data_IF_353325682887
#
_entry.id   IF_353325682887
#
_cell.length_a   1.000
_cell.length_b   1.000
_cell.length_c   1.000
_cell.angle_alpha   90.00
_cell.angle_beta   90.00
_cell.angle_gamma   90.00
#
_symmetry.space_group_name_H-M   'P 1'
#
loop_
_entity.id
_entity.type
_entity.pdbx_description
1 polymer ?
#
# COMPACT_ATOMS: atom_id res chain seq x y z
N UNK A 1 -13.73 -15.09 -11.94
CA UNK A 1 -13.10 -15.53 -11.03
C UNK A 1 -11.93 -14.14 -11.30
N UNK A 2 -11.85 -13.57 -9.83
CA UNK A 2 -11.23 -12.18 -9.56
C UNK A 2 -10.19 -12.34 -9.07
N UNK A 3 -9.07 -11.72 -9.15
CA UNK A 3 -7.79 -11.69 -8.50
C UNK A 3 -7.48 -10.44 -8.32
N UNK A 4 -6.54 -10.41 -6.92
CA UNK A 4 -5.75 -9.13 -6.67
C UNK A 4 -4.50 -9.78 -6.37
N UNK A 5 -3.46 -8.74 -6.77
CA UNK A 5 -2.10 -8.64 -6.41
C UNK A 5 -2.27 -7.23 -5.72
N UNK A 6 -1.59 -7.55 -4.49
CA UNK A 6 -1.30 -6.69 -3.50
C UNK A 6 -0.02 -6.38 -3.42
N UNK A 7 0.53 -4.91 -3.95
CA UNK A 7 2.02 -4.72 -3.49
C UNK A 7 2.70 -3.77 -2.47
N UNK A 8 2.74 -4.53 -1.67
CA UNK A 8 3.05 -4.11 -0.10
C UNK A 8 4.50 -3.31 -0.09
N UNK A 9 5.07 -2.85 1.01
CA UNK A 9 6.14 -2.40 1.32
C UNK A 9 6.55 -0.62 1.83
N UNK A 10 7.63 -0.50 2.42
CA UNK A 10 7.78 1.15 2.55
C UNK A 10 7.74 1.78 1.60
N UNK A 11 7.44 3.25 1.43
CA UNK A 11 8.13 4.52 0.73
C UNK A 11 9.44 4.08 -0.16
N UNK A 12 9.64 4.48 -1.61
CA UNK A 12 11.01 4.21 -2.05
C UNK A 12 11.18 2.91 -2.94
N UNK A 13 10.54 2.14 -2.75
CA UNK A 13 10.68 0.70 -2.64
C UNK A 13 10.28 0.26 -3.98
N UNK A 14 9.84 1.17 -5.36
CA UNK A 14 9.55 0.96 -5.98
C UNK A 14 8.56 0.20 -6.65
N UNK A 15 7.20 0.13 -5.94
CA UNK A 15 5.86 -0.06 -6.07
C UNK A 15 5.65 -0.31 -6.91
N UNK A 16 4.71 1.34 -7.42
CA UNK A 16 4.56 2.09 -8.31
C UNK A 16 5.22 1.49 -9.65
N UNK A 17 6.57 1.59 -9.68
CA UNK A 17 7.37 1.19 -10.96
C UNK A 17 6.98 -0.30 -11.31
N UNK A 18 6.77 -1.20 -10.38
CA UNK A 18 7.04 -2.65 -10.55
C UNK A 18 5.10 -2.78 -10.95
N UNK A 19 4.34 -2.37 -10.02
CA UNK A 19 2.94 -2.29 -10.30
C UNK A 19 2.59 -2.13 -12.19
N UNK A 20 3.20 -1.08 -12.61
CA UNK A 20 3.26 -0.48 -14.04
C UNK A 20 3.69 -1.55 -15.18
N UNK A 21 5.12 -1.86 -14.71
CA UNK A 21 5.07 -3.29 -15.43
C UNK A 21 5.02 -4.66 -15.40
N UNK A 22 4.35 -4.90 -14.11
CA UNK A 22 3.53 -6.15 -14.18
C UNK A 22 2.36 -5.83 -14.78
N UNK A 23 1.16 -4.40 -14.98
CA UNK A 23 0.21 -4.52 -15.88
C UNK A 23 0.89 -5.03 -17.31
N UNK A 24 2.11 -4.80 -17.92
CA UNK A 24 2.23 -5.06 -19.15
C UNK A 24 1.92 -6.47 -19.42
N UNK A 25 2.09 -7.46 -18.48
CA UNK A 25 2.20 -8.64 -18.79
C UNK A 25 0.54 -9.57 -19.24
N UNK A 26 -0.47 -8.79 -18.22
CA UNK A 26 -1.95 -8.97 -18.49
C UNK A 26 -2.64 -8.14 -19.75
N UNK A 27 -3.74 -8.33 -20.15
CA UNK A 27 -4.84 -7.87 -21.08
C UNK A 27 -4.83 -6.51 -20.27
N UNK A 28 -4.89 -5.37 -21.35
CA UNK A 28 -5.36 -3.91 -20.52
C UNK A 28 -7.08 -3.93 -20.43
N UNK A 29 -7.80 -4.99 -21.29
CA UNK A 29 -9.53 -4.81 -20.89
C UNK A 29 -9.69 -5.50 -19.24
N UNK A 30 -8.72 -6.45 -18.98
CA UNK A 30 -9.09 -7.08 -17.66
C UNK A 30 -8.38 -6.95 -16.78
N UNK A 31 -7.08 -6.04 -16.56
CA UNK A 31 -6.70 -5.57 -15.55
C UNK A 31 -7.40 -3.74 -15.31
N UNK A 32 -7.08 -3.97 -13.91
CA UNK A 32 -7.33 -2.62 -13.42
C UNK A 32 -5.72 -2.24 -12.39
N UNK A 33 -5.52 -1.31 -12.09
CA UNK A 33 -4.65 -0.41 -11.26
C UNK A 33 -5.15 0.44 -10.40
N UNK A 34 -5.19 -0.19 -8.81
CA UNK A 34 -5.41 1.11 -7.99
C UNK A 34 -4.31 1.52 -7.59
N UNK A 35 -3.46 2.95 -7.91
CA UNK A 35 -2.65 3.58 -7.35
C UNK A 35 -2.68 4.28 -6.15
N UNK A 36 -1.34 4.42 -4.86
CA UNK A 36 -0.99 5.72 -3.94
C UNK A 36 -1.12 6.68 -4.43
N UNK A 37 -2.05 7.35 -4.76
CA UNK A 37 -2.17 8.75 -5.28
C UNK A 37 -2.30 9.68 -3.58
N UNK A 38 -1.11 10.28 -3.46
CA UNK A 38 -1.03 10.44 -1.95
C UNK A 38 -0.07 12.17 -2.42
N UNK A 39 -0.39 12.76 -1.58
CA UNK A 39 0.11 14.30 -1.86
C UNK A 39 1.43 14.64 -1.02
N UNK A 40 2.40 13.56 -1.40
CA UNK A 40 3.79 13.27 -0.40
C UNK A 40 4.56 14.87 -0.46
N UNK A 41 4.52 15.81 -1.32
CA UNK A 41 5.40 17.09 -1.08
C UNK A 41 4.35 18.02 0.10
N UNK A 42 3.06 18.30 0.27
CA UNK A 42 2.33 18.55 1.05
C UNK A 42 2.86 17.68 2.47
N UNK A 43 2.64 16.23 2.63
CA UNK A 43 3.05 15.53 3.63
C UNK A 43 3.83 15.80 4.46
N UNK A 44 5.05 15.91 3.47
CA UNK A 44 6.54 16.21 3.96
C UNK A 44 7.19 18.02 5.08
N UNK A 45 5.95 18.97 4.11
CA UNK A 45 5.62 20.53 4.65
C UNK A 45 5.26 20.08 6.16
N UNK A 46 4.17 19.33 5.83
CA UNK A 46 3.54 19.04 7.37
C UNK A 46 4.52 18.66 8.62
N UNK A 47 5.20 17.46 8.24
CA UNK A 47 6.06 16.73 9.20
C UNK A 47 7.34 17.93 9.10
N UNK A 48 7.83 18.70 8.43
CA UNK A 48 8.97 19.41 8.24
C UNK A 48 8.63 20.51 9.52
N UNK A 49 7.56 21.28 9.53
CA UNK A 49 7.19 22.15 10.65
C UNK A 49 7.84 21.81 12.17
N UNK A 50 9.01 23.10 12.41
CA UNK A 50 9.10 22.74 13.77
C UNK A 50 8.89 23.53 15.06
N UNK A 51 7.56 23.94 14.77
CA UNK A 51 6.93 24.22 16.14
C UNK A 51 5.44 24.67 16.05
N UNK A 52 5.05 25.26 17.61
CA UNK A 52 3.88 24.86 18.60
C UNK A 52 2.49 25.02 18.34
N UNK A 53 2.62 24.51 16.68
CA UNK A 53 1.07 24.04 16.29
C UNK A 53 0.63 22.61 15.80
N UNK A 54 0.72 21.87 16.54
CA UNK A 54 0.63 20.59 16.93
C UNK A 54 -0.58 20.15 16.15
N UNK A 55 -1.86 20.90 16.75
CA UNK A 55 -3.57 20.29 16.13
C UNK A 55 -3.86 20.62 15.05
N UNK A 56 -2.98 21.53 14.15
CA UNK A 56 -3.44 22.40 12.81
C UNK A 56 -2.67 21.01 11.67
N UNK A 57 -1.75 21.15 12.19
CA UNK A 57 -0.91 19.58 11.39
C UNK A 57 -1.12 18.18 11.20
N UNK A 58 -2.18 18.14 12.24
CA UNK A 58 -2.53 16.68 12.19
C UNK A 58 -3.99 17.19 11.58
N UNK A 59 -4.69 17.97 11.48
CA UNK A 59 -5.76 18.37 11.15
C UNK A 59 -5.52 18.48 9.75
N UNK A 60 -4.41 18.57 9.17
CA UNK A 60 -3.90 18.67 8.01
C UNK A 60 -3.52 17.69 7.14
N UNK A 61 -2.41 17.11 8.21
CA UNK A 61 -2.68 15.38 7.63
C UNK A 61 -3.59 14.58 7.32
N UNK A 62 -4.93 14.58 8.33
CA UNK A 62 -6.03 13.91 8.59
C UNK A 62 -6.61 13.86 7.38
N UNK A 63 -7.21 14.95 6.73
CA UNK A 63 -7.68 15.85 5.42
C UNK A 63 -7.11 15.51 4.11
N UNK A 64 -5.54 15.08 4.30
CA UNK A 64 -4.70 14.40 3.14
C UNK A 64 -4.91 12.60 3.57
N UNK A 65 -5.25 12.10 4.38
CA UNK A 65 -5.33 10.37 4.35
C UNK A 65 -6.70 10.44 4.28
N UNK A 66 -7.56 11.37 4.00
CA UNK A 66 -8.78 11.05 4.25
C UNK A 66 -9.53 11.56 2.24
N UNK A 67 -8.94 12.35 1.91
CA UNK A 67 -8.72 12.27 0.34
C UNK A 67 -8.05 11.11 -0.06
N UNK A 68 -7.21 10.54 0.05
CA UNK A 68 -6.20 9.43 0.23
C UNK A 68 -7.17 8.07 -0.13
N UNK A 69 -8.36 8.18 0.93
CA UNK A 69 -8.83 6.81 1.13
C UNK A 69 -10.37 7.19 0.22
N UNK A 70 -10.60 8.26 -0.30
CA UNK A 70 -11.73 8.67 -0.75
C UNK A 70 -11.44 8.29 -2.80
N UNK A 71 -10.10 8.68 -3.03
CA UNK A 71 -9.93 8.21 -4.24
C UNK A 71 -9.56 6.73 -4.26
N UNK A 72 -8.76 6.02 -3.34
CA UNK A 72 -9.16 4.78 -3.49
C UNK A 72 -10.07 4.13 -3.67
N UNK A 73 -11.01 4.56 -2.91
CA UNK A 73 -12.20 3.85 -3.09
C UNK A 73 -13.18 4.25 -3.95
N UNK A 74 -12.44 5.38 -4.79
CA UNK A 74 -13.82 6.04 -6.51
C UNK A 74 -12.79 4.92 -7.02
N UNK A 75 -11.26 4.74 -6.78
CA UNK A 75 -10.72 4.02 -8.21
C UNK A 75 -10.97 2.38 -8.10
N UNK A 76 -11.40 1.74 -6.70
CA UNK A 76 -11.50 0.59 -7.40
C UNK A 76 -13.19 0.46 -7.37
N UNK A 77 -13.78 1.31 -7.16
CA UNK A 77 -15.28 0.95 -7.62
C UNK A 77 -15.36 1.35 -9.03
N UNK A 78 -14.85 1.64 -9.86
CA UNK A 78 -14.67 1.71 -11.56
C UNK A 78 -13.80 0.90 -11.61
N UNK A 79 -13.39 -0.28 -11.04
CA UNK A 79 -12.78 -1.29 -11.64
C UNK A 79 -13.38 -2.97 -11.10
N UNK A 80 -14.09 -2.77 -10.46
CA UNK A 80 -14.63 -4.08 -9.84
C UNK A 80 -14.88 -4.97 -11.08
N UNK A 81 -15.29 -4.40 -12.88
CA UNK A 81 -15.18 -5.51 -13.70
C UNK A 81 -14.21 -5.73 -13.87
N UNK A 82 -13.10 -5.54 -13.53
CA UNK A 82 -12.11 -5.98 -13.59
C UNK A 82 -11.74 -7.47 -13.35
N UNK A 83 -10.88 -8.50 -14.66
CA UNK A 83 -10.81 -9.76 -13.60
C UNK A 83 -9.28 -9.38 -13.04
N UNK A 84 -8.65 -9.09 -13.01
CA UNK A 84 -7.02 -9.20 -12.11
C UNK A 84 -7.02 -7.33 -12.12
N UNK A 85 -6.85 -6.81 -10.21
CA UNK A 85 -6.84 -6.08 -9.72
C UNK A 85 -5.16 -5.77 -9.42
N UNK A 86 -4.35 -4.75 -9.51
CA UNK A 86 -3.15 -4.79 -9.35
C UNK A 86 -3.23 -3.85 -8.35
N UNK A 87 -2.81 -3.77 -7.08
CA UNK A 87 -3.11 -2.70 -5.97
C UNK A 87 -1.84 -2.55 -5.33
N UNK A 88 -1.59 -1.00 -5.21
CA UNK A 88 -0.43 -0.26 -4.59
C UNK A 88 -1.27 -0.55 -2.81
N UNK A 89 -0.47 -1.19 -2.32
CA UNK A 89 -0.75 -1.03 -0.73
C UNK A 89 -2.57 -1.45 -0.03
N UNK A 90 -2.48 -1.87 0.71
CA UNK A 90 -3.39 -1.91 1.57
C UNK A 90 -4.06 -0.47 1.84
N UNK A 91 -5.05 0.36 1.83
CA UNK A 91 -5.59 1.30 2.31
C UNK A 91 -5.08 1.74 3.75
N UNK A 92 -4.84 1.17 4.68
CA UNK A 92 -4.46 1.14 6.25
C UNK A 92 -2.96 1.33 6.06
N UNK A 93 -2.28 1.06 5.12
CA UNK A 93 -0.85 1.01 5.71
C UNK A 93 -0.27 2.18 5.84
N UNK A 94 -1.07 3.03 4.74
CA UNK A 94 -0.81 5.11 4.77
C UNK A 94 -0.59 5.72 6.13
N UNK A 95 -2.21 5.22 6.78
CA UNK A 95 -2.37 5.74 7.89
C UNK A 95 -1.72 5.28 8.86
N UNK A 96 -0.70 3.70 8.92
CA UNK A 96 0.05 3.55 10.09
C UNK A 96 1.33 3.85 9.72
N UNK A 97 1.52 4.36 8.46
CA UNK A 97 2.97 4.73 8.17
C UNK A 97 2.98 5.98 9.44
N UNK A 98 2.19 6.91 9.17
CA UNK A 98 2.05 7.96 9.14
C UNK A 98 1.79 8.76 10.89
N UNK A 99 1.19 7.59 11.42
CA UNK A 99 -0.31 7.72 12.96
C UNK A 99 0.86 6.30 13.60
N UNK A 100 1.84 6.90 14.70
CA UNK A 100 2.04 5.86 15.71
C UNK A 100 1.28 6.21 16.59
N UNK A 101 -0.05 5.23 17.48
CA UNK A 101 -0.39 5.64 18.70
C UNK A 101 0.47 6.08 19.80
N UNK A 102 1.38 5.50 19.61
CA UNK A 102 2.66 5.71 20.82
C UNK A 102 2.99 7.07 20.85
N UNK A 103 3.05 8.22 19.60
CA UNK A 103 3.89 9.12 19.88
C UNK A 103 2.35 10.58 19.67
N UNK A 104 0.88 10.09 19.99
CA UNK A 104 0.14 10.92 20.04
C UNK A 104 -0.86 11.42 21.13
N UNK A 105 -0.27 12.06 22.01
CA UNK A 105 -0.99 12.64 23.36
C UNK A 105 -2.30 13.77 22.91
N UNK A 106 -2.82 13.48 22.30
CA UNK A 106 -3.90 14.13 21.79
C UNK A 106 -5.47 13.04 21.43
N UNK A 107 -6.22 13.31 22.50
CA UNK A 107 -7.64 12.35 22.18
C UNK A 107 -8.16 12.73 21.10
N UNK A 108 -8.67 14.03 20.59
CA UNK A 108 -9.46 14.43 19.29
C UNK A 108 -8.87 14.13 18.22
N UNK A 109 -7.40 14.34 18.12
CA UNK A 109 -6.74 13.55 16.90
C UNK A 109 -6.82 11.54 16.59
N UNK A 110 -6.82 11.07 17.64
CA UNK A 110 -6.75 9.52 18.21
C UNK A 110 -8.27 9.08 18.01
N UNK A 111 -9.51 10.27 18.11
CA UNK A 111 -11.24 9.44 17.40
C UNK A 111 -10.52 9.39 16.01
N UNK A 112 -10.51 10.83 15.01
CA UNK A 112 -10.17 10.95 13.52
C UNK A 112 -9.25 10.05 12.63
N UNK A 113 -8.31 9.70 13.19
CA UNK A 113 -7.71 8.62 13.02
C UNK A 113 -8.15 7.19 12.97
N UNK A 114 -8.86 7.05 14.16
CA UNK A 114 -9.74 5.95 14.44
C UNK A 114 -10.96 5.79 12.97
N UNK A 115 -11.32 6.83 13.13
CA UNK A 115 -12.56 7.14 12.11
C UNK A 115 -12.33 6.67 10.72
N UNK A 116 -10.84 6.93 10.29
CA UNK A 116 -9.94 6.85 9.47
C UNK A 116 -9.47 5.36 9.24
N UNK A 117 -9.02 4.68 10.50
CA UNK A 117 -8.84 3.26 9.99
C UNK A 117 -10.22 2.26 9.81
N UNK A 118 -11.79 2.77 10.07
CA UNK A 118 -12.77 2.05 9.90
C UNK A 118 -13.38 2.19 8.77
N UNK A 119 -12.85 2.95 8.06
CA UNK A 119 -13.09 3.22 6.63
C UNK A 119 -12.20 2.78 5.58
N UNK A 120 -10.87 2.99 5.88
CA UNK A 120 -10.04 1.71 5.27
C UNK A 120 -10.22 0.48 5.74
N UNK A 121 -10.90 -0.17 6.34
CA UNK A 121 -11.23 -1.30 6.87
C UNK A 121 -12.60 -1.87 6.46
N UNK A 122 -13.37 -0.83 6.17
CA UNK A 122 -14.68 -0.84 5.30
C UNK A 122 -13.91 -1.09 3.24
N UNK A 123 -13.35 -0.55 3.17
CA UNK A 123 -12.41 -0.40 1.92
C UNK A 123 -11.95 -2.09 1.61
N UNK A 124 -11.30 -2.64 2.46
CA UNK A 124 -10.96 -3.44 2.52
C UNK A 124 -11.45 -4.84 2.71
N UNK A 125 -12.87 -4.65 3.60
CA UNK A 125 -13.60 -5.69 3.63
C UNK A 125 -14.88 -5.67 2.34
N UNK A 126 -14.83 -4.77 2.14
CA UNK A 126 -16.06 -4.84 1.05
C UNK A 126 -15.39 -4.91 -0.42
N UNK A 127 -13.95 -4.21 -0.69
CA UNK A 127 -13.59 -4.43 -1.75
C UNK A 127 -12.58 -5.23 -2.64
N UNK A 128 -11.59 -5.63 -1.30
CA UNK A 128 -10.54 -6.14 -1.19
C UNK A 128 -10.57 -7.91 -1.00
N UNK A 129 -11.17 -8.34 0.54
CA UNK A 129 -11.42 -9.39 1.07
C UNK A 129 -12.95 -9.55 1.23
N UNK A 130 -13.49 -10.25 0.29
CA UNK A 130 -14.63 -10.24 0.34
C UNK A 130 -15.02 -11.45 1.82
N UNK A 131 -15.51 -11.30 3.10
CA UNK A 131 -15.42 -12.82 3.96
C UNK A 131 -16.44 -13.10 3.40
N UNK A 132 -17.40 -13.01 2.48
CA UNK A 132 -18.26 -14.33 2.18
C UNK A 132 -18.26 -14.94 1.11
N UNK A 133 -16.86 -15.08 0.48
CA UNK A 133 -15.96 -15.54 -0.85
C UNK A 133 -15.34 -16.34 0.11
N UNK A 134 -14.83 -17.57 -0.35
CA UNK A 134 -13.54 -18.50 0.19
C UNK A 134 -12.97 -17.94 -1.36
N UNK A 135 -11.77 -16.81 -0.39
CA UNK A 135 -10.35 -16.47 -1.35
C UNK A 135 -9.29 -17.14 -1.03
N UNK A 136 -9.11 -17.71 -1.81
CA UNK A 136 -7.18 -17.96 -1.23
C UNK A 136 -6.34 -17.17 -1.12
N UNK A 137 -5.52 -16.93 -0.13
CA UNK A 137 -4.61 -15.60 0.31
C UNK A 137 -3.35 -16.50 0.32
N UNK A 138 -2.47 -15.53 -0.46
CA UNK A 138 -1.01 -16.18 -0.99
C UNK A 138 -0.20 -14.76 -0.65
N UNK A 139 0.56 -15.38 0.46
CA UNK A 139 1.75 -14.45 0.74
C UNK A 139 3.13 -14.57 0.39
N UNK A 140 4.06 -13.88 -0.13
CA UNK A 140 4.91 -13.87 -0.30
C UNK A 140 6.19 -12.22 -0.10
N UNK A 141 6.88 -12.76 0.33
CA UNK A 141 8.42 -11.67 0.50
C UNK A 141 8.81 -11.80 -0.85
N UNK A 142 9.54 -10.17 -1.66
CA UNK A 142 10.41 -10.13 -2.59
C UNK A 142 11.37 -9.16 -2.25
N UNK A 143 12.64 -9.22 -2.62
CA UNK A 143 13.68 -8.17 -1.93
C UNK A 143 14.03 -7.54 -3.41
N UNK A 144 13.78 -6.49 -3.66
CA UNK A 144 14.51 -5.66 -4.47
C UNK A 144 16.19 -5.42 -4.29
N UNK A 145 17.12 -5.68 -5.11
CA UNK A 145 18.46 -5.35 -4.79
C UNK A 145 18.85 -4.71 -6.12
N UNK A 146 20.23 -4.39 -6.32
CA UNK A 146 21.01 -3.38 -7.25
C UNK A 146 20.36 -4.24 -8.81
N UNK A 147 20.41 -5.43 -8.79
CA UNK A 147 20.90 -6.89 -9.55
C UNK A 147 19.39 -6.59 -10.23
N UNK A 148 18.23 -6.33 -9.46
CA UNK A 148 16.91 -6.82 -10.32
C UNK A 148 16.41 -5.79 -10.59
N UNK A 149 16.10 -5.42 -11.85
CA UNK A 149 15.00 -3.85 -12.41
C UNK A 149 14.08 -4.38 -11.84
N UNK A 150 13.05 -2.95 -11.85
CA UNK A 150 11.50 -3.38 -11.45
C UNK A 150 10.89 -4.42 -12.71
N UNK A 151 11.18 -4.32 -14.13
CA UNK A 151 10.55 -5.22 -14.89
C UNK A 151 11.01 -6.83 -14.54
N UNK A 152 12.62 -7.01 -14.31
CA UNK A 152 13.13 -8.10 -13.56
C UNK A 152 11.56 -8.70 -12.44
N UNK A 153 11.81 -7.84 -11.77
CA UNK A 153 10.68 -8.35 -10.00
C UNK A 153 9.46 -8.50 -10.96
N UNK A 154 8.55 -7.80 -12.07
CA UNK A 154 7.27 -8.07 -12.64
C UNK A 154 7.35 -9.25 -13.40
N UNK A 155 8.55 -9.60 -13.89
CA UNK A 155 8.67 -10.87 -14.96
C UNK A 155 8.57 -11.64 -13.15
N UNK A 156 9.28 -11.99 -12.45
CA UNK A 156 9.39 -13.12 -11.50
C UNK A 156 8.05 -13.15 -10.99
N UNK A 157 7.21 -12.14 -10.53
CA UNK A 157 5.95 -11.93 -9.66
C UNK A 157 5.41 -12.87 -10.86
N UNK A 158 4.56 -12.25 -11.89
CA UNK A 158 4.12 -12.57 -12.84
C UNK A 158 3.81 -14.00 -12.94
N UNK A 159 5.35 -14.65 -13.11
CA UNK A 159 5.38 -15.96 -13.28
C UNK A 159 5.31 -17.20 -12.34
N UNK A 160 5.58 -16.31 -10.79
CA UNK A 160 4.95 -16.88 -9.12
C UNK A 160 3.41 -16.67 -9.73
N UNK A 161 2.99 -16.00 -10.15
CA UNK A 161 1.31 -15.58 -9.92
C UNK A 161 0.58 -16.92 -10.89
N UNK A 162 0.89 -16.76 -12.22
CA UNK A 162 0.80 -17.99 -13.11
C UNK A 162 1.16 -19.59 -12.92
N UNK A 163 2.01 -19.50 -12.16
CA UNK A 163 2.20 -21.16 -11.40
C UNK A 163 1.20 -21.50 -10.61
N UNK A 164 0.72 -20.37 -9.56
CA UNK A 164 0.19 -20.79 -8.48
C UNK A 164 -1.52 -20.57 -8.51
N UNK A 165 -1.99 -19.26 -10.18
CA UNK A 165 -3.02 -19.57 -9.94
C UNK A 165 -3.84 -20.37 -11.29
N UNK A 166 -2.58 -20.81 -12.11
CA UNK A 166 -2.87 -22.36 -12.72
C UNK A 166 -3.98 -23.43 -11.86
N UNK A 167 -3.75 -23.15 -10.56
CA UNK A 167 -3.76 -24.22 -9.81
C UNK A 167 -5.33 -23.68 -8.99
N UNK A 168 -5.72 -22.68 -9.24
CA UNK A 168 -6.64 -22.21 -8.15
C UNK A 168 -8.43 -22.58 -9.13
N UNK A 169 -9.28 -22.94 -8.50
CA UNK A 169 -10.58 -23.13 -8.64
C UNK A 169 -11.39 -22.14 -8.24
N UNK A 170 -10.67 -21.15 -7.49
CA UNK A 170 -11.72 -19.49 -6.73
C UNK A 170 -10.75 -18.15 -6.95
N UNK A 171 -11.55 -17.32 -6.46
CA UNK A 171 -10.47 -15.97 -6.28
C UNK A 171 -9.91 -16.02 -5.53
N UNK A 172 -8.81 -14.95 -5.79
CA UNK A 172 -7.35 -14.93 -4.79
C UNK A 172 -6.91 -14.10 -4.64
N UNK A 173 -6.46 -13.35 -3.58
CA UNK A 173 -5.34 -12.67 -2.93
C UNK A 173 -3.71 -13.06 -2.74
N UNK A 174 -2.99 -12.35 -3.78
CA UNK A 174 -1.85 -12.04 -3.43
C UNK A 174 -1.19 -11.20 -3.00
N UNK A 175 -0.66 -11.23 -1.64
CA UNK A 175 -0.18 -10.08 -1.18
C UNK A 175 1.12 -10.42 -0.96
N UNK A 176 2.16 -9.26 -1.24
CA UNK A 176 3.47 -9.32 -1.60
C UNK A 176 4.18 -8.44 -0.78
N UNK A 177 4.92 -8.52 -0.31
CA UNK A 177 5.83 -7.48 0.63
C UNK A 177 7.08 -7.46 -0.04
N UNK A 178 7.60 -5.85 -0.84
CA UNK A 178 8.68 -5.44 -1.11
C UNK A 178 9.84 -4.91 0.01
N UNK A 179 10.64 -5.83 0.15
CA UNK A 179 11.66 -5.29 1.12
C UNK A 179 12.87 -4.85 0.42
N UNK A 180 13.62 -4.05 0.35
CA UNK A 180 14.66 -2.94 0.03
C UNK A 180 16.13 -3.24 0.21
N UNK A 181 17.04 -3.18 0.01
CA UNK A 181 18.64 -2.92 0.84
C UNK A 181 18.29 -1.04 1.42
N UNK A 182 18.96 -0.98 2.45
CA UNK A 182 18.92 0.31 2.88
C UNK A 182 19.79 1.80 2.50
N UNK A 183 20.87 0.80 1.67
CA UNK A 183 21.66 1.50 0.18
C UNK A 183 20.89 2.21 -0.82
N UNK A 184 20.07 1.15 -1.33
CA UNK A 184 19.31 1.49 -2.63
C UNK A 184 18.48 2.00 -2.34
N UNK A 185 17.61 2.37 -1.14
CA UNK A 185 16.04 3.56 -0.89
C UNK A 185 17.01 4.21 -0.39
N UNK A 186 18.09 4.93 -0.16
CA UNK A 186 18.83 6.21 0.30
C UNK A 186 18.97 6.39 -0.89
N UNK A 187 19.82 6.05 -1.88
CA UNK A 187 19.74 6.60 -3.19
C UNK A 187 18.52 6.99 -4.10
N UNK A 188 17.51 6.08 -4.11
CA UNK A 188 16.13 6.30 -4.81
C UNK A 188 15.30 7.60 -3.82
N UNK A 189 15.84 7.45 -2.73
CA UNK A 189 14.73 8.70 -1.95
C UNK A 189 15.73 9.66 -1.74
N UNK A 190 16.84 9.86 -2.20
CA UNK A 190 17.41 11.16 -2.63
C UNK A 190 16.35 12.82 -3.30
N UNK A 191 16.04 12.20 -4.24
CA UNK A 191 14.96 12.96 -5.02
C UNK A 191 13.66 13.12 -4.08
N UNK A 192 13.22 12.03 -3.52
CA UNK A 192 11.67 11.84 -3.06
C UNK A 192 11.84 13.40 -1.92
N UNK A 193 10.74 13.50 -1.86
CA UNK A 193 10.05 15.00 -0.90
C UNK A 193 10.44 14.19 0.76
N UNK A 194 10.22 13.35 1.10
CA UNK A 194 10.23 12.86 2.40
C UNK A 194 11.89 12.43 2.67
N UNK A 195 11.80 13.34 4.43
CA UNK A 195 13.34 13.14 4.74
C UNK A 195 14.09 11.58 4.48
N UNK A 196 15.22 11.39 5.24
CA UNK A 196 15.47 9.95 5.17
C UNK A 196 15.13 9.37 6.76
N UNK A 197 14.73 10.15 7.61
CA UNK A 197 14.77 10.03 9.01
C UNK A 197 13.27 9.64 8.90
N UNK A 198 12.45 10.09 8.64
CA UNK A 198 10.47 9.40 8.35
C UNK A 198 10.93 8.15 8.21
N UNK A 199 11.98 7.53 7.87
CA UNK A 199 11.83 5.92 6.99
C UNK A 199 12.20 5.48 8.60
N UNK A 200 11.46 4.35 8.36
CA UNK A 200 11.21 2.68 8.74
C UNK A 200 11.36 2.91 10.45
N UNK A 201 10.19 2.19 10.55
CA UNK A 201 9.75 0.79 11.29
C UNK A 201 9.28 -0.40 10.53
N UNK A 202 9.69 -1.05 9.68
CA UNK A 202 9.26 -1.52 8.38
C UNK A 202 9.66 -3.36 8.90
N UNK A 203 10.14 -3.38 9.53
CA UNK A 203 9.86 -4.80 10.65
C UNK A 203 8.60 -4.67 11.47
N UNK A 204 8.11 -4.11 12.20
CA UNK A 204 6.60 -4.20 12.97
C UNK A 204 6.21 -3.76 11.75
N UNK A 205 5.63 -3.13 10.63
CA UNK A 205 4.55 -3.38 9.92
C UNK A 205 4.00 -4.63 9.07
N UNK A 206 5.43 -5.24 9.22
CA UNK A 206 4.96 -7.27 8.45
C UNK A 206 4.46 -7.69 8.94
N UNK A 207 4.80 -7.75 10.71
CA UNK A 207 4.10 -8.19 11.89
C UNK A 207 2.92 -8.11 11.62
N UNK A 208 2.86 -6.51 12.12
CA UNK A 208 1.33 -6.16 12.31
C UNK A 208 0.30 -6.80 11.51
N UNK A 209 0.58 -6.29 10.49
CA UNK A 209 -0.18 -6.97 9.05
C UNK A 209 -0.85 -8.52 8.86
N UNK A 210 0.05 -9.23 9.01
CA UNK A 210 0.22 -10.63 9.16
C UNK A 210 -1.14 -10.63 10.26
N UNK A 211 -0.82 -10.02 11.40
CA UNK A 211 -1.53 -10.39 12.85
C UNK A 211 -3.13 -9.61 12.34
N UNK A 212 -3.37 -8.82 11.48
CA UNK A 212 -4.59 -8.09 11.72
C UNK A 212 -5.18 -8.75 10.11
N UNK A 213 -5.10 -10.34 9.64
CA UNK A 213 -5.76 -10.49 8.79
C UNK A 213 -6.37 -12.24 9.43
N UNK A 214 -5.85 -12.53 10.54
CA UNK A 214 -6.21 -14.13 11.10
C UNK A 214 -6.94 -13.34 12.47
#
# INVERSE_FOLDING_TARGET
>A
MENKIIISGGIGTGKTTIIKALAKYFNPDEVGIIEEHVRWDEINKVLQTTSKENSNKKKHLIEILKEYLNDYEEQIEKKQNKRILLIERQPIELIDTFWDPEETDDLLNTQEIKILKEQANKIITKYIIKYEEEEEQIEGIMRTNELLTPKALASELFSKWLTRNSRLSRSSIYLIFLGVNDKIITKRMSPHPLKPEIRYDMNNLYLKHILLII
#
